data_IF_374116682100
#
_entry.id   IF_374116682100
#
_cell.length_a   1.000
_cell.length_b   1.000
_cell.length_c   1.000
_cell.angle_alpha   90.00
_cell.angle_beta   90.00
_cell.angle_gamma   90.00
#
_symmetry.space_group_name_H-M   'P 1'
#
loop_
_entity.id
_entity.type
_entity.pdbx_description
1 polymer ?
#
# COMPACT_ATOMS: atom_id res chain seq x y z
N UNK A 1 2.65 -6.18 3.53
CA UNK A 1 3.73 -5.93 2.18
C UNK A 1 3.83 -4.56 1.88
N UNK A 2 5.21 -3.93 2.52
CA UNK A 2 4.65 -2.75 1.91
C UNK A 2 6.20 -2.38 0.41
N UNK A 3 5.70 -2.08 -0.73
CA UNK A 3 6.60 -1.97 -1.68
C UNK A 3 5.69 -0.76 -2.71
N UNK A 4 7.20 -0.14 -3.60
CA UNK A 4 6.48 1.08 -3.96
C UNK A 4 6.79 0.61 -5.73
N UNK A 5 5.88 1.42 -6.66
CA UNK A 5 5.68 0.61 -8.24
C UNK A 5 7.42 1.16 -8.61
N UNK A 6 7.18 0.56 -9.46
CA UNK A 6 9.02 0.09 -9.97
C UNK A 6 9.29 1.45 -11.06
N UNK A 7 8.21 2.49 -11.76
CA UNK A 7 8.00 3.74 -12.33
C UNK A 7 8.78 4.51 -11.38
N UNK A 8 8.29 4.70 -9.87
CA UNK A 8 9.12 5.54 -9.01
C UNK A 8 10.39 5.70 -8.45
N UNK A 9 11.22 4.71 -8.73
CA UNK A 9 12.13 3.98 -8.25
C UNK A 9 13.31 5.15 -7.94
N UNK A 10 13.72 5.49 -9.09
CA UNK A 10 14.61 6.91 -9.34
C UNK A 10 13.45 8.60 -8.96
N UNK A 11 12.71 8.66 -8.68
CA UNK A 11 12.44 9.79 -7.93
C UNK A 11 13.45 10.09 -6.95
N UNK A 12 13.46 11.74 -6.31
CA UNK A 12 14.11 12.05 -5.26
C UNK A 12 13.82 11.72 -4.04
N UNK A 13 14.01 11.29 -3.16
CA UNK A 13 14.12 11.00 -1.81
C UNK A 13 13.55 9.89 -1.55
N UNK A 14 13.67 9.13 -3.02
CA UNK A 14 13.54 7.36 -2.56
C UNK A 14 15.05 6.20 -3.21
N UNK A 15 15.80 7.36 -3.88
CA UNK A 15 16.83 6.72 -4.69
C UNK A 15 17.94 6.22 -3.63
N UNK A 16 17.62 6.53 -2.67
CA UNK A 16 18.72 5.94 -1.55
C UNK A 16 18.23 4.89 -0.73
N UNK A 17 16.78 4.38 -1.00
CA UNK A 17 16.29 2.82 -0.68
C UNK A 17 15.70 2.44 -1.49
N UNK A 18 16.68 2.50 -2.90
CA UNK A 18 16.28 1.77 -3.93
C UNK A 18 16.74 0.04 -4.11
N UNK A 19 17.62 -0.04 -3.09
CA UNK A 19 17.82 -1.65 -3.03
C UNK A 19 16.63 -1.82 -2.31
N UNK A 20 16.07 -1.38 -1.08
CA UNK A 20 15.12 -1.59 -0.11
C UNK A 20 13.46 -1.96 -0.92
N UNK A 21 13.44 -0.86 -2.37
CA UNK A 21 12.41 -1.23 -3.16
C UNK A 21 12.01 -2.40 -3.56
N UNK A 22 13.26 -2.24 -4.75
CA UNK A 22 14.33 -4.02 -5.28
C UNK A 22 13.79 -4.71 -4.78
N UNK A 23 14.44 -5.08 -3.65
CA UNK A 23 13.76 -6.58 -2.45
C UNK A 23 12.52 -6.57 -2.38
N UNK A 24 11.34 -5.55 -2.14
CA UNK A 24 10.14 -5.61 -1.93
C UNK A 24 9.24 -5.64 -3.21
N UNK A 25 10.02 -5.40 -4.30
CA UNK A 25 9.13 -5.77 -5.22
C UNK A 25 9.65 -6.79 -5.28
N UNK A 26 10.49 -7.52 -5.82
CA UNK A 26 10.74 -8.85 -6.45
C UNK A 26 9.95 -9.70 -5.07
N UNK A 27 9.72 -9.85 -3.41
CA UNK A 27 9.14 -10.18 -2.82
C UNK A 27 7.30 -10.29 -3.07
N UNK A 28 7.18 -9.21 -3.51
CA UNK A 28 5.39 -9.26 -4.04
C UNK A 28 5.32 -9.79 -5.38
N UNK A 29 6.45 -9.64 -6.22
CA UNK A 29 6.59 -10.89 -7.57
C UNK A 29 6.20 -12.40 -7.39
N UNK A 30 6.90 -12.49 -6.29
CA UNK A 30 6.94 -14.11 -5.98
C UNK A 30 5.51 -14.02 -5.28
N UNK A 31 5.23 -13.54 -4.73
CA UNK A 31 3.59 -13.64 -4.32
C UNK A 31 2.52 -13.86 -4.84
N UNK A 32 2.72 -12.68 -5.84
CA UNK A 32 1.39 -12.77 -7.35
C UNK A 32 1.39 -13.92 -8.04
N UNK A 33 2.84 -14.36 -8.50
CA UNK A 33 3.06 -15.50 -9.38
C UNK A 33 3.46 -16.55 -8.77
N UNK A 34 4.03 -16.72 -8.32
CA UNK A 34 4.38 -18.46 -7.34
C UNK A 34 3.85 -18.99 -6.57
N UNK A 35 2.96 -17.88 -5.40
CA UNK A 35 2.53 -18.64 -4.50
C UNK A 35 1.54 -19.00 -4.45
N UNK A 36 0.79 -19.94 -3.93
CA UNK A 36 -0.67 -20.32 -4.00
C UNK A 36 -1.66 -19.40 -2.81
N UNK A 37 -0.90 -18.92 -2.24
CA UNK A 37 -1.45 -17.79 -1.05
C UNK A 37 -2.69 -16.71 -1.28
N UNK A 38 -3.79 -16.79 -0.31
CA UNK A 38 -4.68 -15.80 -0.93
C UNK A 38 -4.17 -15.02 -0.17
N UNK A 39 -3.34 -13.87 -1.09
CA UNK A 39 -2.34 -12.61 -0.81
C UNK A 39 -3.65 -11.32 -1.22
N UNK A 40 -2.91 -10.53 -0.08
CA UNK A 40 -3.25 -8.81 -0.71
C UNK A 40 -2.25 -8.09 -0.24
N UNK A 41 -1.94 -7.18 -1.29
CA UNK A 41 -0.45 -6.14 -0.93
C UNK A 41 -0.74 -5.22 -1.01
N UNK A 42 -0.97 -4.53 0.26
CA UNK A 42 -0.98 -3.19 0.60
C UNK A 42 0.51 -2.55 0.36
N UNK A 43 0.58 -1.37 -0.36
CA UNK A 43 1.38 -0.54 -1.00
C UNK A 43 1.47 0.89 -0.14
N UNK A 44 2.09 0.86 1.12
CA UNK A 44 1.71 2.32 1.46
C UNK A 44 2.99 3.35 1.33
N UNK A 45 2.88 4.54 0.85
CA UNK A 45 3.95 5.61 0.71
C UNK A 45 4.60 5.61 2.46
N UNK A 46 5.37 6.61 2.27
CA UNK A 46 6.01 7.02 3.74
C UNK A 46 5.18 6.90 4.86
N UNK A 47 5.06 6.22 5.81
CA UNK A 47 4.91 5.94 7.16
C UNK A 47 5.28 7.41 8.19
N UNK A 48 4.02 7.90 8.81
CA UNK A 48 4.55 9.46 9.48
C UNK A 48 3.68 8.97 10.95
N UNK A 49 4.54 9.41 11.81
CA UNK A 49 3.67 9.30 13.29
C UNK A 49 2.88 10.90 13.25
N UNK A 50 2.07 10.51 12.90
CA UNK A 50 0.80 11.82 12.94
C UNK A 50 -0.77 11.34 13.39
N UNK A 51 -1.46 12.21 13.57
CA UNK A 51 -3.01 11.83 13.74
C UNK A 51 -3.93 11.21 12.94
N UNK A 52 -4.52 9.97 13.27
CA UNK A 52 -5.03 9.70 12.33
C UNK A 52 -5.97 10.09 11.52
N UNK A 53 -6.83 10.02 10.43
CA UNK A 53 -7.66 10.77 9.83
C UNK A 53 -9.19 10.14 9.50
N UNK A 54 -8.69 8.55 9.56
CA UNK A 54 -9.80 7.65 8.71
C UNK A 54 -10.12 7.82 7.31
N UNK A 55 -9.28 8.67 6.92
CA UNK A 55 -9.31 8.72 5.35
C UNK A 55 -8.58 8.40 4.49
N UNK A 56 -8.14 7.83 3.37
CA UNK A 56 -7.18 7.82 2.57
C UNK A 56 -7.38 7.41 0.77
N UNK A 57 -6.63 7.80 0.17
CA UNK A 57 -6.57 7.32 -1.37
C UNK A 57 -5.84 6.29 -1.49
N UNK A 58 -6.67 5.66 -2.64
CA UNK A 58 -6.09 4.12 -3.02
C UNK A 58 -5.75 4.07 -4.22
N UNK A 59 -4.63 3.48 -4.83
CA UNK A 59 -4.08 3.67 -6.16
C UNK A 59 -3.91 5.00 -6.80
N UNK A 60 -3.54 6.23 -6.17
CA UNK A 60 -3.38 7.77 -7.11
C UNK A 60 -1.76 7.29 -7.41
N UNK A 61 -1.37 8.40 -8.43
CA UNK A 61 -0.78 8.57 -9.19
C UNK A 61 0.18 9.32 -8.53
N UNK A 62 0.59 9.55 -7.48
CA UNK A 62 1.91 10.18 -6.94
C UNK A 62 2.10 9.56 -5.69
N UNK A 63 2.88 9.77 -5.19
CA UNK A 63 4.10 9.34 -3.88
C UNK A 63 3.30 10.57 -3.03
N UNK A 64 3.03 9.70 -1.98
CA UNK A 64 2.42 10.11 -0.70
C UNK A 64 2.66 9.90 0.68
N UNK A 65 1.85 10.09 1.42
CA UNK A 65 1.93 10.15 3.08
C UNK A 65 1.44 8.97 3.56
N UNK A 66 1.61 8.55 4.73
CA UNK A 66 0.25 7.72 5.65
C UNK A 66 0.72 8.07 7.53
N UNK A 67 -0.40 8.33 8.12
CA UNK A 67 -0.75 8.10 9.35
C UNK A 67 -0.59 6.30 9.64
N UNK A 68 0.21 6.18 10.74
CA UNK A 68 0.61 4.62 10.92
C UNK A 68 -0.44 3.85 11.53
N UNK A 69 -1.37 4.73 11.94
CA UNK A 69 -3.00 4.26 12.67
C UNK A 69 -3.75 4.03 11.36
N UNK A 70 -3.76 4.80 10.64
CA UNK A 70 -4.64 4.84 9.09
C UNK A 70 -4.22 3.28 8.37
N UNK A 71 -2.97 3.56 8.30
CA UNK A 71 -2.30 2.12 7.97
C UNK A 71 -3.10 0.80 8.45
N UNK A 72 -2.67 0.70 9.94
CA UNK A 72 -3.13 -0.05 10.50
C UNK A 72 -4.68 -0.38 10.32
N UNK A 73 -6.02 0.68 10.45
CA UNK A 73 -7.19 0.38 9.82
C UNK A 73 -7.51 -0.41 8.37
N UNK A 74 -6.45 0.19 7.63
CA UNK A 74 -6.82 -0.26 6.71
C UNK A 74 -6.13 -1.95 6.44
N UNK A 75 -5.44 -2.15 6.68
CA UNK A 75 -4.86 -3.58 7.54
C UNK A 75 -5.87 -4.40 7.54
N UNK A 76 -6.79 -3.79 8.77
CA UNK A 76 -7.71 -4.39 9.45
C UNK A 76 -9.00 -4.52 8.34
N UNK A 77 -9.35 -3.61 7.96
CA UNK A 77 -10.50 -3.72 6.93
C UNK A 77 -10.59 -4.57 5.52
N UNK A 78 -9.20 -4.86 5.32
CA UNK A 78 -8.80 -5.71 4.30
C UNK A 78 -8.98 -7.00 4.74
N UNK A 79 -8.36 -7.30 5.73
CA UNK A 79 -8.53 -8.77 6.24
C UNK A 79 -10.39 -9.24 6.38
N UNK A 80 -11.27 -8.22 6.58
CA UNK A 80 -12.79 -8.53 6.57
C UNK A 80 -13.08 -8.09 5.09
N UNK A 81 -12.37 -7.99 3.79
CA UNK A 81 -12.52 -7.47 2.38
C UNK A 81 -12.87 -8.49 1.83
N UNK A 82 -13.60 -9.12 1.06
CA UNK A 82 -13.28 -10.22 0.30
C UNK A 82 -12.67 -9.89 -0.89
N UNK A 83 -13.23 -8.62 -1.65
CA UNK A 83 -13.46 -8.08 -2.36
C UNK A 83 -11.54 -8.08 -2.94
N UNK A 84 -10.85 -7.81 -1.86
CA UNK A 84 -9.12 -7.13 -1.90
C UNK A 84 -8.62 -8.76 -2.48
N UNK A 85 -8.97 -9.94 -2.45
CA UNK A 85 -8.34 -11.23 -2.49
C UNK A 85 -7.79 -11.30 -3.35
N UNK A 86 -6.16 -11.95 -3.64
CA UNK A 86 -5.23 -11.30 -4.67
C UNK A 86 -4.97 -10.05 -5.43
N UNK A 87 -5.59 -9.40 -5.09
CA UNK A 87 -5.84 -7.95 -5.03
C UNK A 87 -3.83 -6.97 -4.66
N UNK A 88 -3.14 -5.95 -5.51
CA UNK A 88 -2.40 -5.26 -5.17
C UNK A 88 -2.92 -3.88 -5.68
N UNK A 89 -3.03 -2.95 -3.72
CA UNK A 89 -3.10 -1.51 -4.18
C UNK A 89 -2.06 -0.92 -3.00
N UNK A 90 -2.25 0.75 -3.60
CA UNK A 90 -1.16 1.70 -3.07
C UNK A 90 -2.29 1.95 -2.21
N UNK A 91 -1.62 2.59 -1.09
CA UNK A 91 -2.26 3.83 -0.34
C UNK A 91 -1.82 4.85 0.13
N UNK A 92 -2.59 5.95 0.55
CA UNK A 92 -1.83 7.22 1.07
C UNK A 92 -2.70 7.92 1.82
N UNK A 93 -2.50 9.12 2.39
CA UNK A 93 -3.48 10.30 2.83
C UNK A 93 -4.20 10.65 2.10
N UNK A 94 -5.96 10.48 1.97
CA UNK A 94 -6.79 11.04 1.31
C UNK A 94 -7.78 11.38 1.74
N UNK A 95 -8.90 11.63 0.83
CA UNK A 95 -10.42 12.45 1.75
C UNK A 95 -11.57 11.12 1.41
N UNK A 96 -11.33 9.79 0.97
CA UNK A 96 -12.31 9.04 1.83
C UNK A 96 -12.06 8.06 2.45
N UNK A 97 -13.35 7.78 3.10
CA UNK A 97 -13.44 6.56 4.53
C UNK A 97 -12.77 5.23 4.05
N UNK A 98 -12.30 5.05 4.63
CA UNK A 98 -11.20 3.80 4.44
C UNK A 98 -12.26 2.61 4.38
N UNK A 99 -13.25 2.42 4.47
CA UNK A 99 -14.33 1.14 4.45
C UNK A 99 -14.46 1.40 3.15
N UNK A 100 -14.55 2.48 2.65
CA UNK A 100 -15.18 2.97 1.00
C UNK A 100 -14.47 3.05 0.47
N UNK A 101 -12.94 3.36 0.72
CA UNK A 101 -12.05 3.14 -0.67
C UNK A 101 -11.48 1.68 -0.46
N UNK A 102 -11.79 0.77 0.43
CA UNK A 102 -11.25 -0.66 0.30
C UNK A 102 -12.41 -1.16 -0.68
N UNK A 103 -13.51 -0.94 -0.08
CA UNK A 103 -14.67 -1.62 -0.89
C UNK A 103 -14.88 -1.09 -2.63
N UNK A 104 -14.12 -0.31 -2.94
CA UNK A 104 -14.11 0.43 -4.45
C UNK A 104 -12.84 -0.64 -5.00
N UNK A 105 -11.77 -0.96 -4.52
CA UNK A 105 -11.03 -2.09 -4.98
C UNK A 105 -11.79 -3.15 -5.78
#
# INVERSE_FOLDING_TARGET
VFSLDTSKWDNEGIKDLKGYYIGKHYADQWLVNDSTLDYTIVQAGALKEQAATGKIAVNADNAGENAIDDVAAALVAVLNAANTSKKVFSMQNGETVIAEAIASL
#
